data_IF_101798925943
#
_entry.id   IF_101798925943
#
_cell.length_a   1.000
_cell.length_b   1.000
_cell.length_c   1.000
_cell.angle_alpha   90.00
_cell.angle_beta   90.00
_cell.angle_gamma   90.00
#
_symmetry.space_group_name_H-M   'P 1'
#
loop_
_entity.id
_entity.type
_entity.pdbx_description
1 polymer ?
#
# COMPACT_ATOMS: atom_id res chain seq x y z
N UNK A 1 -0.55 34.67 -12.17
CA UNK A 1 -0.81 33.99 -13.51
C UNK A 1 -0.71 34.46 -14.98
N UNK A 2 -0.07 33.55 -16.21
CA UNK A 2 0.05 34.19 -17.26
C UNK A 2 -1.27 34.71 -18.13
N UNK A 3 -1.14 35.41 -18.97
CA UNK A 3 -2.16 35.87 -19.47
C UNK A 3 -2.91 34.80 -20.21
N UNK A 4 -1.97 33.68 -20.98
CA UNK A 4 -2.38 32.72 -21.80
C UNK A 4 -3.21 31.45 -20.70
N UNK A 5 -2.97 31.53 -19.19
CA UNK A 5 -3.50 30.87 -18.49
C UNK A 5 -5.39 31.39 -18.31
N UNK A 6 -5.45 32.47 -18.28
CA UNK A 6 -6.89 33.29 -18.52
C UNK A 6 -7.39 33.10 -19.24
N UNK A 7 -6.93 33.12 -20.91
CA UNK A 7 -7.44 32.71 -22.18
C UNK A 7 -7.81 31.48 -22.18
N UNK A 8 -6.98 30.51 -22.13
CA UNK A 8 -7.25 28.88 -22.18
C UNK A 8 -6.98 27.92 -21.31
N UNK A 9 -7.43 28.42 -19.94
CA UNK A 9 -7.58 27.68 -18.83
C UNK A 9 -5.85 26.85 -18.48
N UNK A 10 -6.14 26.27 -17.34
CA UNK A 10 -5.16 25.02 -16.93
C UNK A 10 -4.85 24.06 -17.71
N UNK A 11 -3.80 22.89 -17.59
CA UNK A 11 -4.37 22.13 -18.15
C UNK A 11 -5.24 21.14 -17.67
N UNK A 12 -5.52 21.06 -16.49
CA UNK A 12 -6.53 20.90 -15.29
C UNK A 12 -8.05 20.86 -15.62
N UNK A 13 -8.12 22.20 -16.08
CA UNK A 13 -9.36 23.01 -16.62
C UNK A 13 -9.62 22.48 -17.97
N UNK A 14 -8.82 21.80 -18.70
CA UNK A 14 -9.06 21.54 -20.28
C UNK A 14 -9.52 19.53 -19.75
N UNK A 15 -8.74 19.47 -18.95
CA UNK A 15 -9.11 17.88 -18.89
C UNK A 15 -10.61 17.12 -18.01
N UNK A 16 -11.06 18.56 -17.24
CA UNK A 16 -12.56 18.85 -16.72
C UNK A 16 -13.44 18.51 -17.56
N UNK A 17 -12.94 19.84 -18.93
CA UNK A 17 -13.95 20.13 -19.98
C UNK A 17 -14.28 19.21 -20.50
N UNK A 18 -13.29 18.37 -20.78
CA UNK A 18 -13.31 17.22 -21.97
C UNK A 18 -14.49 15.82 -21.43
N UNK A 19 -14.30 15.62 -20.21
CA UNK A 19 -15.09 15.00 -19.15
C UNK A 19 -16.57 15.38 -18.58
N UNK A 20 -16.77 16.34 -19.26
CA UNK A 20 -18.38 17.00 -18.86
C UNK A 20 -19.46 15.81 -19.99
N UNK A 21 -19.05 16.05 -21.08
CA UNK A 21 -19.69 14.84 -22.04
C UNK A 21 -20.22 13.42 -21.53
N UNK A 22 -19.23 13.01 -20.92
CA UNK A 22 -19.28 11.83 -19.94
C UNK A 22 -19.99 11.72 -18.79
N UNK A 23 -19.57 12.63 -18.06
CA UNK A 23 -20.95 12.85 -17.10
C UNK A 23 -22.35 13.53 -17.47
N UNK A 24 -22.70 13.98 -18.44
CA UNK A 24 -23.49 14.60 -19.45
C UNK A 24 -24.43 13.58 -19.31
N UNK A 25 -23.87 12.27 -20.05
CA UNK A 25 -24.73 10.92 -20.45
C UNK A 25 -24.79 10.41 -19.56
N UNK A 26 -24.04 9.90 -18.42
CA UNK A 26 -24.13 9.85 -16.92
C UNK A 26 -25.39 10.01 -16.28
N UNK A 27 -25.67 11.30 -16.23
CA UNK A 27 -27.02 12.41 -15.69
C UNK A 27 -27.91 11.67 -16.74
N UNK A 28 -27.95 11.37 -17.95
CA UNK A 28 -28.97 11.20 -18.95
C UNK A 28 -29.53 9.89 -18.54
N UNK A 29 -28.81 9.08 -17.77
CA UNK A 29 -29.46 7.52 -17.63
C UNK A 29 -29.94 7.29 -16.43
N UNK A 30 -29.93 8.42 -15.62
CA UNK A 30 -30.74 8.33 -13.97
C UNK A 30 -31.68 8.27 -14.02
N UNK A 31 -32.95 8.72 -14.58
CA UNK A 31 -34.01 8.60 -14.75
C UNK A 31 -34.96 7.25 -15.27
N UNK A 32 -33.81 6.73 -16.18
CA UNK A 32 -34.55 5.21 -16.30
C UNK A 32 -34.11 4.02 -15.44
N UNK A 33 -32.64 4.43 -14.98
CA UNK A 33 -32.23 3.45 -13.78
C UNK A 33 -32.90 3.39 -12.72
N UNK A 34 -33.85 5.12 -12.38
CA UNK A 34 -34.53 5.07 -11.25
C UNK A 34 -36.12 3.92 -11.05
N UNK A 35 -36.47 4.02 -12.54
CA UNK A 35 -37.85 3.18 -12.78
C UNK A 35 -37.08 1.96 -12.47
N UNK A 36 -36.17 1.04 -12.82
CA UNK A 36 -36.00 -0.30 -12.23
C UNK A 36 -35.64 -0.40 -11.10
N UNK A 37 -36.11 -1.64 -10.84
CA UNK A 37 -36.18 -2.65 -9.66
C UNK A 37 -34.60 -3.09 -8.55
N UNK A 38 -35.17 -3.53 -7.45
CA UNK A 38 -33.74 -3.33 -7.27
C UNK A 38 -32.99 -4.87 -7.66
N UNK A 39 -33.86 -5.72 -8.41
CA UNK A 39 -33.46 -6.95 -8.93
C UNK A 39 -32.66 -6.96 -9.97
N UNK A 40 -33.36 -5.36 -11.05
CA UNK A 40 -33.14 -5.21 -12.30
C UNK A 40 -31.77 -4.62 -12.29
N UNK A 41 -31.88 -3.73 -11.29
CA UNK A 41 -30.11 -2.78 -10.87
C UNK A 41 -29.02 -4.15 -10.49
N UNK A 42 -29.32 -5.08 -10.13
CA UNK A 42 -28.01 -5.95 -9.65
C UNK A 42 -27.88 -6.69 -10.83
N UNK A 43 -28.96 -6.91 -11.87
CA UNK A 43 -28.61 -7.88 -13.35
C UNK A 43 -27.77 -7.05 -14.20
N UNK A 44 -27.67 -5.67 -13.78
CA UNK A 44 -27.21 -4.40 -14.89
C UNK A 44 -25.31 -5.56 -14.56
N UNK A 45 -25.15 -5.72 -13.15
CA UNK A 45 -23.73 -6.19 -13.26
C UNK A 45 -23.48 -7.75 -14.14
N UNK A 46 -24.19 -8.36 -14.02
CA UNK A 46 -23.97 -9.47 -15.04
C UNK A 46 -24.19 -9.44 -16.09
N UNK A 47 -24.79 -8.50 -16.91
CA UNK A 47 -25.19 -7.57 -18.40
C UNK A 47 -23.90 -7.14 -18.54
N UNK A 48 -23.30 -6.48 -17.54
CA UNK A 48 -22.13 -5.93 -18.03
C UNK A 48 -20.62 -7.04 -18.25
N UNK A 49 -20.91 -8.35 -17.28
CA UNK A 49 -19.73 -9.06 -17.58
C UNK A 49 -20.09 -9.74 -18.36
N UNK A 50 -20.92 -10.11 -18.98
CA UNK A 50 -21.21 -10.59 -20.53
C UNK A 50 -20.81 -9.68 -21.70
N UNK A 51 -20.94 -8.48 -21.70
CA UNK A 51 -20.57 -7.42 -22.52
C UNK A 51 -19.00 -7.33 -22.18
N UNK A 52 -18.25 -7.53 -21.66
CA UNK A 52 -17.08 -7.51 -21.28
C UNK A 52 -16.36 -9.02 -21.90
N UNK A 53 -17.38 -10.23 -21.81
CA UNK A 53 -17.33 -11.32 -22.26
C UNK A 53 -16.97 -11.26 -23.90
N UNK A 54 -18.25 -10.45 -24.54
CA UNK A 54 -18.17 -10.39 -25.77
C UNK A 54 -17.20 -9.54 -26.93
N UNK A 55 -16.39 -8.79 -25.82
CA UNK A 55 -15.04 -7.67 -26.12
C UNK A 55 -15.38 -6.25 -26.25
N UNK A 56 -16.42 -5.49 -25.56
CA UNK A 56 -16.62 -4.24 -25.23
C UNK A 56 -15.72 -4.31 -23.56
N UNK A 57 -14.94 -3.11 -23.71
CA UNK A 57 -13.87 -2.23 -22.82
C UNK A 57 -14.50 -2.14 -21.51
N UNK A 58 -13.91 -1.38 -20.75
CA UNK A 58 -14.18 -1.33 -19.50
C UNK A 58 -14.58 0.35 -19.84
N UNK A 59 -14.11 1.04 -20.61
CA UNK A 59 -14.25 2.79 -21.06
C UNK A 59 -15.41 2.22 -21.85
N UNK A 60 -16.05 1.70 -22.70
CA UNK A 60 -17.21 1.50 -23.20
C UNK A 60 -18.34 1.05 -21.84
N UNK A 61 -18.19 0.64 -21.21
CA UNK A 61 -19.47 0.49 -19.98
C UNK A 61 -19.21 1.52 -18.83
N UNK A 62 -18.08 2.71 -18.93
CA UNK A 62 -17.83 3.47 -17.85
C UNK A 62 -19.42 4.26 -17.40
N UNK A 63 -20.02 4.91 -18.68
CA UNK A 63 -20.91 5.91 -18.28
C UNK A 63 -21.93 5.15 -17.83
N UNK A 64 -22.68 3.85 -18.12
CA UNK A 64 -23.93 2.75 -17.90
C UNK A 64 -23.38 2.59 -16.18
N UNK A 65 -21.99 1.78 -16.20
CA UNK A 65 -21.86 1.12 -14.89
C UNK A 65 -21.12 2.53 -14.00
N UNK A 66 -21.29 3.55 -14.32
CA UNK A 66 -21.13 4.37 -13.36
C UNK A 66 -22.63 5.30 -12.70
N UNK A 67 -23.72 5.09 -13.55
CA UNK A 67 -24.73 5.36 -13.49
C UNK A 67 -25.49 4.26 -12.79
N UNK A 68 -25.00 3.03 -12.63
CA UNK A 68 -25.97 1.94 -11.84
C UNK A 68 -24.78 2.19 -10.51
N UNK A 69 -23.78 2.30 -10.43
CA UNK A 69 -23.29 2.34 -9.12
C UNK A 69 -23.53 3.58 -8.41
N UNK A 70 -23.85 4.93 -8.55
CA UNK A 70 -24.38 6.01 -8.03
C UNK A 70 -26.10 5.59 -7.94
N UNK A 71 -26.64 4.52 -8.49
CA UNK A 71 -28.24 4.51 -8.24
C UNK A 71 -27.95 3.26 -6.95
N UNK A 72 -27.20 2.61 -6.61
CA UNK A 72 -27.09 1.49 -5.96
C UNK A 72 -26.71 2.42 -4.78
N UNK A 73 -25.82 3.36 -5.06
CA UNK A 73 -25.60 4.47 -3.54
C UNK A 73 -27.08 4.81 -3.25
N UNK A 74 -27.37 5.73 -3.70
CA UNK A 74 -28.86 6.38 -3.64
C UNK A 74 -29.69 5.43 -2.79
N UNK A 75 -29.83 4.25 -3.47
CA UNK A 75 -30.57 2.93 -2.76
C UNK A 75 -30.34 2.80 -1.14
N UNK A 76 -28.96 2.41 -0.66
CA UNK A 76 -28.34 1.58 0.03
C UNK A 76 -27.66 2.38 1.17
N UNK A 77 -26.84 3.52 0.57
CA UNK A 77 -26.11 4.06 1.67
C UNK A 77 -26.17 5.25 2.30
N UNK A 78 -26.86 4.88 3.58
CA UNK A 78 -26.96 5.70 4.38
C UNK A 78 -25.88 6.72 4.77
N UNK A 79 -26.38 8.17 5.16
CA UNK A 79 -25.46 9.17 5.63
C UNK A 79 -25.11 9.28 6.55
N UNK A 80 -23.98 9.19 6.98
CA UNK A 80 -23.51 8.69 8.76
C UNK A 80 -24.17 10.13 9.38
N UNK A 81 -24.55 9.59 10.60
CA UNK A 81 -25.49 10.71 11.67
C UNK A 81 -26.40 11.74 10.86
N UNK A 82 -26.93 11.44 9.58
CA UNK A 82 -28.31 12.91 8.80
C UNK A 82 -29.10 12.78 10.09
N UNK A 83 -29.62 13.17 10.62
CA UNK A 83 -31.24 14.06 11.29
C UNK A 83 -32.23 12.77 10.81
N UNK A 84 -32.16 12.34 9.26
CA UNK A 84 -32.99 11.28 8.82
C UNK A 84 -32.48 9.99 8.87
N UNK A 85 -33.03 9.06 9.19
CA UNK A 85 -32.33 7.74 8.62
C UNK A 85 -32.96 7.49 7.61
N UNK A 86 -33.72 8.28 6.53
CA UNK A 86 -33.88 7.52 5.50
C UNK A 86 -32.63 8.62 4.56
N UNK A 87 -32.02 9.20 4.72
CA UNK A 87 -31.07 10.24 3.96
C UNK A 87 -29.59 9.23 3.92
N UNK A 88 -29.61 9.07 1.73
CA UNK A 88 -28.69 8.15 1.66
C UNK A 88 -27.82 9.10 0.23
N UNK A 89 -26.79 8.24 0.14
CA UNK A 89 -25.91 9.10 -0.52
C UNK A 89 -26.05 8.94 -1.99
N UNK A 90 -26.07 10.18 -2.57
CA UNK A 90 -25.73 10.41 -4.36
C UNK A 90 -24.59 10.83 -4.77
N UNK A 91 -24.00 10.43 -5.43
CA UNK A 91 -22.48 10.49 -5.90
C UNK A 91 -23.10 12.01 -7.07
N UNK A 92 -21.97 13.21 -6.40
CA UNK A 92 -22.05 14.34 -7.17
C UNK A 92 -21.02 14.63 -8.65
N UNK A 93 -21.47 15.61 -9.65
CA UNK A 93 -21.15 15.48 -10.74
C UNK A 93 -19.63 15.47 -10.41
N UNK A 94 -19.20 16.64 -9.98
CA UNK A 94 -17.63 16.42 -9.38
C UNK A 94 -17.05 15.05 -8.90
N UNK A 95 -17.65 14.22 -8.03
CA UNK A 95 -17.22 12.83 -7.55
C UNK A 95 -17.26 11.88 -8.74
N UNK A 96 -18.39 12.14 -9.85
CA UNK A 96 -18.00 11.36 -10.80
C UNK A 96 -16.99 11.50 -11.35
N UNK A 97 -16.60 12.83 -12.14
CA UNK A 97 -15.48 13.28 -12.71
C UNK A 97 -14.04 12.67 -11.90
N UNK A 98 -13.88 12.55 -10.62
CA UNK A 98 -12.87 11.93 -10.02
C UNK A 98 -13.22 10.82 -10.36
N UNK A 99 -14.12 10.30 -9.74
CA UNK A 99 -13.61 8.09 -10.36
C UNK A 99 -13.34 7.99 -11.87
N UNK A 100 -13.84 8.94 -12.69
CA UNK A 100 -13.43 9.06 -14.05
C UNK A 100 -11.69 9.16 -14.33
N UNK A 101 -11.15 10.25 -13.28
CA UNK A 101 -10.24 10.08 -13.56
C UNK A 101 -9.20 9.03 -12.69
N UNK A 102 -9.96 8.58 -11.80
CA UNK A 102 -8.95 7.27 -11.21
C UNK A 102 -9.07 6.08 -12.15
N UNK A 103 -10.18 5.95 -12.80
CA UNK A 103 -10.11 4.95 -13.45
C UNK A 103 -9.44 4.67 -14.76
N UNK A 104 -8.70 6.28 -15.21
CA UNK A 104 -8.11 6.32 -16.21
C UNK A 104 -6.75 6.50 -15.99
N UNK A 105 -6.44 5.99 -13.98
CA UNK A 105 -5.24 5.76 -14.10
C UNK A 105 -4.23 7.33 -14.03
N UNK A 106 -5.05 8.19 -13.18
CA UNK A 106 -4.43 9.32 -12.83
C UNK A 106 -4.83 9.94 -11.63
N UNK A 107 -4.24 10.99 -11.32
CA UNK A 107 -4.42 11.53 -9.78
C UNK A 107 -5.54 12.02 -9.70
N UNK A 108 -6.54 11.76 -8.57
CA UNK A 108 -7.86 13.36 -7.97
C UNK A 108 -7.31 13.80 -7.06
N UNK A 109 -6.77 15.10 -7.29
CA UNK A 109 -6.73 16.02 -5.80
C UNK A 109 -8.43 16.38 -5.49
N UNK A 110 -8.91 16.00 -4.03
CA UNK A 110 -9.91 15.86 -3.34
C UNK A 110 -9.39 16.30 -1.98
N UNK A 111 -9.95 17.95 -1.49
CA UNK A 111 -10.51 17.91 -0.47
C UNK A 111 -10.59 17.34 0.84
N UNK A 112 -10.48 17.22 1.93
CA UNK A 112 -10.77 16.54 3.26
C UNK A 112 -12.34 16.86 2.91
N UNK A 113 -13.16 15.77 3.04
CA UNK A 113 -14.79 15.79 3.39
C UNK A 113 -15.39 15.95 1.91
N UNK A 114 -14.64 16.26 0.71
CA UNK A 114 -15.25 16.24 -0.48
C UNK A 114 -15.58 14.54 -0.66
N UNK A 115 -15.68 13.51 0.00
CA UNK A 115 -15.92 12.48 -0.24
C UNK A 115 -15.19 11.31 -0.79
N UNK A 116 -14.26 11.26 -0.78
CA UNK A 116 -12.77 10.70 -1.41
C UNK A 116 -13.23 9.09 -1.27
N UNK A 117 -14.15 9.18 -0.36
CA UNK A 117 -14.26 7.23 0.12
C UNK A 117 -15.78 6.62 -0.89
N UNK A 118 -16.87 7.56 -1.08
CA UNK A 118 -17.57 7.26 -1.90
C UNK A 118 -17.24 7.48 -3.37
N UNK A 119 -16.22 8.09 -3.85
CA UNK A 119 -15.68 8.65 -5.27
C UNK A 119 -14.85 7.13 -5.56
N UNK A 120 -14.50 6.02 -4.56
CA UNK A 120 -13.47 5.23 -4.70
C UNK A 120 -14.14 3.92 -5.08
N UNK A 121 -15.46 4.34 -4.97
CA UNK A 121 -16.73 3.51 -5.00
C UNK A 121 -16.86 2.80 -6.66
N UNK A 122 -16.79 4.17 -7.52
CA UNK A 122 -17.53 4.33 -9.01
C UNK A 122 -16.27 3.45 -9.54
N UNK A 123 -15.14 3.79 -9.53
CA UNK A 123 -14.03 2.75 -10.39
C UNK A 123 -13.64 1.66 -9.92
N UNK A 124 -13.73 1.93 -8.42
CA UNK A 124 -14.01 -0.12 -7.62
C UNK A 124 -14.80 -0.89 -8.18
N UNK A 125 -15.91 -0.05 -8.76
CA UNK A 125 -17.12 -1.03 -9.10
C UNK A 125 -17.20 -1.61 -10.81
N UNK A 126 -16.61 -0.38 -11.38
CA UNK A 126 -16.30 -1.06 -13.00
C UNK A 126 -14.96 -1.64 -13.10
N UNK A 127 -13.96 -1.16 -12.29
CA UNK A 127 -12.91 -2.39 -12.87
C UNK A 127 -12.66 -3.65 -12.10
N UNK A 128 -14.07 -3.97 -11.20
CA UNK A 128 -14.15 -5.15 -10.44
C UNK A 128 -14.78 -6.00 -11.44
N UNK A 129 -15.99 -5.60 -12.15
CA UNK A 129 -16.32 -6.33 -13.43
C UNK A 129 -15.63 -7.23 -14.14
N UNK A 130 -14.26 -7.16 -14.54
CA UNK A 130 -13.25 -8.07 -15.11
C UNK A 130 -12.46 -9.02 -14.41
N UNK A 131 -13.32 -9.58 -12.98
CA UNK A 131 -13.38 -10.45 -12.21
C UNK A 131 -11.62 -10.67 -11.61
N UNK A 132 -11.26 -9.93 -11.83
CA UNK A 132 -9.64 -9.90 -11.63
C UNK A 132 -9.19 -9.11 -10.16
N UNK A 133 -10.17 -8.68 -9.91
CA UNK A 133 -10.12 -8.16 -8.42
C UNK A 133 -9.55 -6.72 -8.12
N UNK A 134 -9.71 -5.80 -7.51
CA UNK A 134 -9.48 -4.13 -7.11
C UNK A 134 -9.16 -4.23 -5.92
N UNK A 135 -8.12 -3.65 -5.60
CA UNK A 135 -7.63 -3.39 -3.98
C UNK A 135 -7.70 -1.98 -3.85
N UNK A 136 -8.20 -1.44 -3.02
CA UNK A 136 -8.43 -0.02 -2.66
C UNK A 136 -7.39 -0.38 -1.07
N UNK A 137 -6.09 0.66 -1.20
CA UNK A 137 -5.26 1.02 -0.57
C UNK A 137 -5.69 1.89 0.08
N UNK A 138 -5.12 2.51 1.84
CA UNK A 138 -5.34 2.80 2.97
C UNK A 138 -4.35 3.25 4.02
N UNK A 139 -4.06 4.47 4.49
CA UNK A 139 -2.90 4.40 5.67
C UNK A 139 -3.19 3.77 6.67
N UNK A 140 -4.06 3.20 7.43
CA UNK A 140 -3.96 2.21 8.57
C UNK A 140 -5.32 1.06 8.56
N UNK A 141 -5.16 -0.11 9.23
CA UNK A 141 -5.80 -0.62 9.22
C UNK A 141 -7.43 -0.66 9.56
N UNK A 142 -7.59 0.47 10.25
CA UNK A 142 -8.68 0.81 10.60
C UNK A 142 -9.80 1.61 9.92
N UNK A 143 -9.54 2.62 9.26
CA UNK A 143 -9.57 3.23 8.08
C UNK A 143 -10.08 1.77 6.59
N UNK A 144 -9.18 1.14 6.45
CA UNK A 144 -9.85 0.04 5.97
C UNK A 144 -10.70 -0.77 5.99
N UNK A 145 -10.91 -1.01 6.82
CA UNK A 145 -12.07 -2.02 7.82
C UNK A 145 -13.59 -0.81 8.06
N UNK A 146 -13.12 0.54 8.32
CA UNK A 146 -14.39 1.40 8.35
C UNK A 146 -14.77 1.09 7.45
N UNK A 147 -14.25 1.90 5.94
CA UNK A 147 -14.45 2.01 4.69
C UNK A 147 -14.87 0.78 3.80
N UNK A 148 -14.30 -0.01 4.49
CA UNK A 148 -14.82 -1.24 3.35
C UNK A 148 -15.92 -1.52 4.39
N UNK A 149 -16.75 -1.79 5.08
CA UNK A 149 -18.19 -1.92 6.32
C UNK A 149 -19.16 -0.91 5.39
N UNK A 150 -18.32 0.64 5.51
CA UNK A 150 -19.69 1.58 5.06
C UNK A 150 -19.79 1.39 3.79
N UNK A 151 -19.05 0.64 2.59
CA UNK A 151 -19.20 0.77 1.08
C UNK A 151 -19.36 -0.71 1.14
N UNK A 152 -19.95 -1.50 1.93
CA UNK A 152 -19.89 -3.07 1.62
C UNK A 152 -21.63 -3.30 1.27
N UNK A 153 -22.69 -2.49 1.85
CA UNK A 153 -24.10 -2.89 1.48
C UNK A 153 -24.23 -2.59 0.19
N UNK A 154 -23.81 -1.06 -0.31
CA UNK A 154 -23.40 -0.65 -2.08
C UNK A 154 -22.98 -2.08 -3.02
N UNK A 155 -21.77 -2.42 -2.73
CA UNK A 155 -21.11 -3.10 -3.24
C UNK A 155 -22.12 -4.99 -3.52
N UNK A 156 -22.56 -5.37 -2.49
CA UNK A 156 -23.61 -6.71 -2.13
C UNK A 156 -24.65 -6.19 -2.55
N UNK A 157 -24.86 -4.70 -2.66
CA UNK A 157 -26.91 -4.45 -3.65
C UNK A 157 -26.66 -4.74 -5.03
N UNK A 158 -24.97 -4.33 -5.29
CA UNK A 158 -24.53 -4.58 -6.73
C UNK A 158 -23.99 -5.78 -7.43
N UNK A 159 -23.95 -6.99 -6.02
CA UNK A 159 -23.99 -8.69 -6.73
C UNK A 159 -22.17 -8.17 -6.47
N UNK A 160 -21.54 -7.31 -5.90
CA UNK A 160 -19.96 -8.09 -5.79
C UNK A 160 -20.14 -8.05 -4.15
N UNK A 161 -18.35 -8.66 -3.76
CA UNK A 161 -18.03 -8.90 -2.53
C UNK A 161 -16.82 -8.31 -2.19
N UNK A 162 -17.08 -7.71 -1.03
CA UNK A 162 -15.45 -7.07 -0.59
C UNK A 162 -15.36 -7.41 0.66
N UNK A 163 -14.23 -7.52 1.15
CA UNK A 163 -13.17 -7.38 1.97
C UNK A 163 -12.30 -7.14 2.40
N UNK A 164 -11.69 -7.10 3.72
CA UNK A 164 -10.55 -6.14 4.37
C UNK A 164 -10.03 -6.89 4.93
N UNK A 165 -8.42 -7.03 4.20
CA UNK A 165 -7.06 -7.29 5.30
C UNK A 165 -6.42 -6.53 6.24
N UNK A 166 -5.97 -7.10 7.09
CA UNK A 166 -5.86 -6.62 8.57
C UNK A 166 -4.44 -6.96 9.15
N UNK A 167 -3.40 -6.41 9.69
CA UNK A 167 -2.09 -7.42 10.44
C UNK A 167 -2.09 -8.62 10.71
N UNK A 168 -3.45 -8.47 12.30
CA UNK A 168 -3.55 -9.73 12.85
C UNK A 168 -4.62 -11.03 11.94
N UNK A 169 -4.49 -11.22 10.85
CA UNK A 169 -5.63 -11.83 10.34
C UNK A 169 -4.98 -13.32 10.57
N UNK A 170 -5.51 -14.13 10.07
CA UNK A 170 -5.15 -15.50 10.07
C UNK A 170 -4.89 -15.70 8.27
N UNK A 171 -3.79 -16.15 7.67
CA UNK A 171 -3.59 -16.96 6.02
C UNK A 171 -5.31 -17.41 5.61
N UNK A 172 -5.72 -18.06 6.33
CA UNK A 172 -7.62 -18.06 5.26
C UNK A 172 -8.43 -17.20 5.46
N UNK A 173 -8.26 -16.20 6.18
CA UNK A 173 -8.89 -14.87 6.56
C UNK A 173 -8.83 -13.91 5.36
N UNK A 174 -7.17 -14.00 5.23
CA UNK A 174 -6.37 -13.09 4.20
C UNK A 174 -6.68 -13.66 2.92
N UNK A 175 -6.81 -14.94 2.49
CA UNK A 175 -7.05 -15.44 0.98
C UNK A 175 -8.45 -15.39 0.95
N UNK A 176 -9.50 -15.14 1.75
CA UNK A 176 -10.95 -15.19 1.81
C UNK A 176 -11.39 -13.76 1.13
N UNK A 177 -10.14 -12.75 1.56
CA UNK A 177 -10.06 -11.06 1.73
C UNK A 177 -10.10 -11.13 -0.11
N UNK A 178 -8.90 -11.35 -0.36
CA UNK A 178 -8.22 -11.39 -1.41
C UNK A 178 -8.99 -12.28 -2.95
N UNK A 179 -10.14 -13.25 -2.30
CA UNK A 179 -10.86 -13.73 -3.38
C UNK A 179 -12.03 -12.80 -3.45
N UNK A 180 -12.36 -11.81 -2.34
CA UNK A 180 -14.00 -10.87 -3.21
C UNK A 180 -13.12 -10.06 -4.59
N UNK A 181 -14.25 -9.59 -4.56
CA UNK A 181 -14.20 -8.39 -6.12
C UNK A 181 -12.86 -7.08 -5.54
N UNK A 182 -13.97 -7.02 -4.22
CA UNK A 182 -12.95 -5.75 -3.78
C UNK A 182 -11.84 -5.72 -2.68
N UNK A 183 -11.03 -5.75 -2.56
CA UNK A 183 -10.12 -6.02 -1.00
C UNK A 183 -9.38 -4.27 -0.83
N UNK A 184 -10.44 -3.88 0.47
CA UNK A 184 -9.62 -3.01 1.42
C UNK A 184 -8.03 -3.64 2.40
N UNK A 185 -7.34 -2.59 2.39
CA UNK A 185 -6.41 -2.78 2.90
C UNK A 185 -5.17 -1.59 3.33
N UNK A 186 -3.90 -1.73 3.89
CA UNK A 186 -2.97 -0.78 4.29
C UNK A 186 -2.03 -0.98 2.93
N UNK A 187 -0.97 -0.37 2.84
CA UNK A 187 0.01 0.34 1.76
C UNK A 187 0.76 -1.60 2.56
N UNK A 188 1.13 -1.39 3.40
CA UNK A 188 2.39 -2.37 4.40
C UNK A 188 1.71 -3.70 4.45
N UNK A 189 0.60 -4.06 4.62
CA UNK A 189 -0.34 -5.22 4.63
C UNK A 189 -0.33 -5.72 2.84
N UNK A 190 -0.83 -5.06 2.04
CA UNK A 190 -0.50 -5.56 0.56
C UNK A 190 1.20 -5.71 0.22
N UNK A 191 1.85 -5.11 0.86
CA UNK A 191 2.97 -5.20 0.08
C UNK A 191 3.89 -6.22 0.75
N UNK A 192 3.54 -6.69 2.13
CA UNK A 192 3.90 -7.64 2.93
C UNK A 192 3.67 -8.86 2.64
N UNK A 193 2.36 -9.32 2.13
CA UNK A 193 1.81 -10.53 1.63
C UNK A 193 2.21 -10.59 0.31
N UNK A 194 2.47 -9.50 -0.40
CA UNK A 194 3.11 -9.72 -1.59
C UNK A 194 4.20 -10.43 -1.44
N UNK A 195 5.57 -9.67 -0.91
CA UNK A 195 7.15 -10.28 -0.18
C UNK A 195 6.25 -11.99 0.37
N UNK A 196 5.81 -12.28 1.31
CA UNK A 196 5.17 -13.47 1.46
C UNK A 196 5.42 -14.17 0.51
N UNK A 197 4.23 -14.19 -0.20
CA UNK A 197 3.75 -14.81 -1.84
C UNK A 197 4.86 -15.18 -2.63
N UNK A 198 5.63 -14.21 -2.15
CA UNK A 198 6.62 -14.50 -3.53
C UNK A 198 8.06 -15.04 -2.78
N UNK A 199 7.69 -15.48 -1.75
CA UNK A 199 8.40 -16.80 -0.76
C UNK A 199 8.23 -18.13 -0.94
N UNK A 200 6.97 -18.47 -1.07
CA UNK A 200 5.87 -19.62 -1.31
C UNK A 200 6.38 -20.49 -2.48
N UNK A 201 6.59 -21.54 -2.37
CA UNK A 201 7.25 -22.88 -3.00
C UNK A 201 5.83 -23.14 -4.09
N UNK A 202 4.68 -23.21 -4.04
CA UNK A 202 3.88 -22.86 -4.52
C UNK A 202 2.70 -22.26 -4.81
N UNK A 203 1.72 -22.49 -5.82
CA UNK A 203 1.28 -21.38 -6.25
C UNK A 203 -0.48 -21.20 -5.06
N UNK A 204 -0.44 -22.40 -5.13
CA UNK A 204 -1.76 -22.58 -3.83
C UNK A 204 -1.40 -21.99 -2.44
N UNK A 205 -0.26 -21.87 -2.40
CA UNK A 205 -0.26 -21.03 -0.70
C UNK A 205 0.25 -19.55 -1.05
N UNK A 206 -0.24 -18.80 -1.90
CA UNK A 206 -0.19 -17.38 -2.39
C UNK A 206 -1.78 -17.39 -1.82
N UNK A 207 -1.48 -15.78 -0.92
CA UNK A 207 -2.96 -15.46 -0.77
C UNK A 207 -3.54 -14.28 -1.66
N UNK A 208 -2.43 -13.29 -2.24
CA UNK A 208 -2.90 -12.45 -4.07
C UNK A 208 -2.98 -13.43 -4.95
N UNK A 209 -3.95 -12.77 -5.39
CA UNK A 209 -4.43 -13.16 -6.70
C UNK A 209 -3.69 -12.04 -7.88
N UNK A 210 -3.88 -12.17 -9.40
CA UNK A 210 -3.59 -10.98 -9.68
C UNK A 210 -3.54 -9.78 -9.66
N UNK A 211 -2.48 -8.89 -10.23
CA UNK A 211 -3.09 -7.53 -9.54
C UNK A 211 -3.37 -6.98 -10.79
N UNK A 212 -4.37 -6.60 -10.56
CA UNK A 212 -4.70 -5.84 -11.88
C UNK A 212 -5.29 -4.30 -11.77
N UNK A 213 -6.06 -3.96 -10.77
CA UNK A 213 -6.40 -2.54 -10.15
C UNK A 213 -6.19 -1.79 -9.13
N UNK A 214 -5.71 -0.87 -9.01
CA UNK A 214 -5.35 -0.68 -7.33
C UNK A 214 -5.99 0.73 -7.53
N UNK A 215 -6.76 1.12 -5.93
CA UNK A 215 -6.81 2.76 -5.70
C UNK A 215 -6.22 2.80 -4.48
N UNK A 216 -4.97 3.68 -4.43
CA UNK A 216 -4.36 4.56 -3.13
C UNK A 216 -4.84 5.73 -3.16
N UNK A 217 -5.17 5.82 -1.60
CA UNK A 217 -5.23 6.56 -0.67
C UNK A 217 -4.80 7.83 -0.02
N UNK A 218 -4.66 8.56 0.30
CA UNK A 218 -3.38 9.70 0.98
C UNK A 218 -2.14 9.50 -0.03
N UNK A 219 -1.77 9.28 -1.18
CA UNK A 219 -0.81 8.69 -2.30
C UNK A 219 0.15 9.29 -1.75
N UNK A 220 0.62 10.56 -1.73
CA UNK A 220 1.49 11.45 -1.28
C UNK A 220 1.94 10.80 0.29
N UNK A 221 1.03 10.52 1.34
CA UNK A 221 1.79 9.54 2.12
C UNK A 221 2.51 8.81 2.32
N UNK A 222 1.97 7.54 1.35
CA UNK A 222 2.00 6.75 0.83
C UNK A 222 3.16 6.47 0.04
N UNK A 223 3.13 7.26 -1.11
CA UNK A 223 4.09 6.77 -2.56
C UNK A 223 5.17 7.81 -2.32
N UNK A 224 5.20 9.28 -1.12
CA UNK A 224 6.51 10.26 -0.97
C UNK A 224 6.90 10.14 0.45
N UNK A 225 5.88 9.81 1.46
CA UNK A 225 6.42 10.57 2.56
C UNK A 225 7.10 8.95 3.28
N UNK A 226 6.41 7.99 3.15
CA UNK A 226 6.51 6.49 3.81
C UNK A 226 7.30 5.67 2.22
N UNK A 227 7.19 5.71 1.68
CA UNK A 227 7.63 5.43 0.50
C UNK A 227 9.49 4.98 0.42
N UNK A 228 9.98 5.73 1.50
CA UNK A 228 11.39 5.33 2.01
C UNK A 228 11.91 4.82 2.57
N UNK A 229 10.88 3.88 3.50
CA UNK A 229 10.88 2.95 4.16
C UNK A 229 11.00 1.71 3.28
N UNK A 230 11.91 0.62 3.17
CA UNK A 230 11.35 -0.74 2.42
C UNK A 230 10.60 -1.34 3.18
N UNK A 231 10.19 -1.83 3.02
CA UNK A 231 9.33 -3.21 3.65
C UNK A 231 10.16 -4.68 3.54
N UNK A 232 10.51 -4.82 4.44
CA UNK A 232 11.70 -6.11 4.87
C UNK A 232 10.91 -7.35 5.45
N UNK A 233 11.21 -8.67 4.83
CA UNK A 233 11.08 -9.75 5.71
C UNK A 233 12.09 -10.29 5.98
N UNK A 234 12.58 -10.88 7.23
CA UNK A 234 13.70 -11.24 8.08
C UNK A 234 13.50 -12.33 8.51
N UNK A 235 14.02 -13.67 8.49
CA UNK A 235 14.12 -15.10 8.98
C UNK A 235 15.16 -14.85 9.89
N UNK A 236 15.28 -15.90 11.11
CA UNK A 236 15.99 -16.55 11.87
C UNK A 236 17.21 -17.02 10.81
N UNK A 237 18.59 -16.43 10.89
CA UNK A 237 19.55 -16.78 10.17
C UNK A 237 19.79 -18.04 11.21
N UNK A 238 20.19 -19.47 9.97
CA UNK A 238 21.10 -20.82 10.68
C UNK A 238 21.92 -20.30 10.99
N UNK A 239 22.98 -19.25 10.35
CA UNK A 239 24.26 -18.74 10.91
C UNK A 239 24.46 -18.87 12.31
N UNK A 240 25.70 -19.42 13.10
CA UNK A 240 26.18 -19.56 14.04
C UNK A 240 25.79 -17.93 14.79
N UNK A 241 25.18 -17.71 16.31
CA UNK A 241 25.50 -16.14 16.28
C UNK A 241 26.84 -16.22 17.51
N UNK A 242 27.50 -16.94 17.70
CA UNK A 242 28.74 -16.95 18.35
C UNK A 242 29.94 -15.92 17.38
N UNK A 243 30.18 -15.61 16.15
CA UNK A 243 30.35 -14.96 15.23
C UNK A 243 30.46 -13.32 15.10
N UNK A 244 29.01 -13.52 15.37
CA UNK A 244 28.52 -12.15 15.71
C UNK A 244 28.86 -11.29 17.45
N UNK A 245 28.99 -12.30 18.28
CA UNK A 245 29.31 -12.10 19.52
C UNK A 245 30.92 -11.82 19.62
N UNK A 246 31.96 -12.83 18.52
CA UNK A 246 33.05 -12.47 18.80
C UNK A 246 33.61 -11.43 18.26
N UNK A 247 32.96 -11.01 17.26
CA UNK A 247 33.33 -9.53 16.37
C UNK A 247 32.58 -8.71 17.08
N UNK A 248 31.74 -8.45 18.41
CA UNK A 248 31.75 -7.68 19.37
C UNK A 248 32.50 -7.15 19.84
N UNK A 249 33.16 -8.26 20.70
CA UNK A 249 34.00 -8.14 21.26
C UNK A 249 35.29 -7.79 21.08
N UNK A 250 35.71 -8.03 19.79
CA UNK A 250 36.76 -7.54 19.32
C UNK A 250 36.91 -5.93 19.05
N UNK A 251 35.60 -5.29 18.54
CA UNK A 251 34.82 -4.06 18.09
C UNK A 251 35.05 -3.26 19.18
N UNK A 252 34.50 -3.78 20.17
CA UNK A 252 34.86 -3.02 21.62
C UNK A 252 36.65 -2.38 22.30
N UNK A 253 37.59 -3.22 21.35
CA UNK A 253 38.46 -3.12 22.01
C UNK A 253 39.35 -1.86 20.56
N UNK A 254 38.74 -1.95 19.74
CA UNK A 254 38.89 -1.22 18.85
C UNK A 254 38.76 0.64 19.21
N UNK A 255 39.48 1.13 17.97
CA UNK A 255 39.12 2.70 18.45
C UNK A 255 38.84 3.39 16.81
N UNK A 256 37.91 4.71 16.77
CA UNK A 256 37.97 4.95 15.84
C UNK A 256 38.89 6.08 15.79
N UNK A 257 39.48 5.95 14.58
CA UNK A 257 40.34 7.16 13.61
C UNK A 257 41.70 6.86 13.67
N UNK A 258 41.50 5.16 14.56
CA UNK A 258 43.27 4.47 14.66
C UNK A 258 43.14 2.95 13.72
N UNK A 259 41.94 2.44 14.53
CA UNK A 259 41.13 1.24 13.90
C UNK A 259 41.04 0.92 12.99
N UNK A 260 39.77 1.97 12.74
CA UNK A 260 38.52 1.99 11.59
C UNK A 260 38.34 3.40 11.15
N UNK A 261 37.37 3.99 10.12
CA UNK A 261 37.46 5.04 9.71
C UNK A 261 35.84 5.17 9.89
N UNK A 262 34.67 6.16 10.43
CA UNK A 262 33.57 5.84 10.20
C UNK A 262 33.00 7.09 9.34
N UNK A 263 32.36 7.05 7.91
CA UNK A 263 31.59 7.71 7.53
C UNK A 263 30.20 7.78 7.60
N UNK A 264 30.20 8.97 8.62
CA UNK A 264 28.22 9.21 8.70
C UNK A 264 27.59 9.35 7.76
N UNK A 265 27.61 10.04 7.03
CA UNK A 265 27.18 10.45 5.24
C UNK A 265 26.76 9.10 4.73
N UNK A 266 27.72 7.96 4.62
CA UNK A 266 27.48 6.82 4.11
C UNK A 266 27.15 5.68 4.52
N UNK A 267 26.87 6.20 6.02
CA UNK A 267 26.82 5.37 6.76
C UNK A 267 27.54 4.00 7.03
N UNK A 268 28.37 3.92 6.79
CA UNK A 268 29.46 3.09 6.72
C UNK A 268 30.74 2.99 7.54
N UNK A 269 32.03 1.91 7.73
CA UNK A 269 32.83 1.90 8.39
C UNK A 269 33.72 0.79 7.70
N UNK A 270 35.14 1.78 7.91
CA UNK A 270 35.95 1.18 6.74
C UNK A 270 37.05 0.81 7.80
N UNK A 271 37.82 -0.37 8.24
CA UNK A 271 38.91 -0.91 8.98
C UNK A 271 40.21 -0.36 7.95
N UNK A 272 40.91 0.17 9.24
CA UNK A 272 42.35 0.70 8.62
C UNK A 272 43.06 -0.77 8.62
N UNK A 273 44.81 -0.91 7.91
CA UNK A 273 45.02 -2.12 8.18
C UNK A 273 45.86 -2.06 9.60
N UNK A 274 45.87 -1.33 10.63
CA UNK A 274 45.82 -1.21 12.08
C UNK A 274 45.21 -1.98 12.79
N UNK A 275 43.83 -1.73 12.10
CA UNK A 275 42.53 -2.47 12.48
C UNK A 275 42.31 -3.88 12.14
N UNK A 276 42.75 -4.14 10.60
CA UNK A 276 42.68 -5.97 10.52
C UNK A 276 44.23 -6.48 11.19
N UNK A 277 45.19 -5.83 11.57
CA UNK A 277 46.05 -6.41 12.55
C UNK A 277 45.33 -7.14 14.01
N UNK A 278 44.95 -5.92 14.38
CA UNK A 278 44.29 -6.10 15.63
C UNK A 278 42.66 -7.10 15.40
N UNK A 279 42.28 -7.32 14.60
CA UNK A 279 41.59 -8.38 14.38
C UNK A 279 41.90 -9.95 14.21
N UNK A 280 43.33 -10.01 13.15
CA UNK A 280 43.72 -11.28 13.38
C UNK A 280 44.52 -11.71 14.20
N UNK A 281 44.94 -10.69 15.13
CA UNK A 281 45.88 -11.04 16.47
C UNK A 281 44.96 -11.83 17.56
N UNK A 282 43.53 -10.96 17.52
CA UNK A 282 42.26 -11.51 18.75
C UNK A 282 41.63 -12.73 18.17
N UNK A 283 41.56 -12.91 17.12
CA UNK A 283 41.50 -14.24 16.12
C UNK A 283 42.34 -15.22 15.90
N UNK A 284 44.02 -15.32 16.00
CA UNK A 284 44.85 -15.93 15.89
C UNK A 284 44.92 -16.51 14.57
N UNK A 285 44.16 -15.03 13.44
CA UNK A 285 44.13 -15.77 11.94
C UNK A 285 45.64 -15.23 11.58
N UNK A 286 46.37 -15.91 10.51
CA UNK A 286 46.90 -15.13 9.32
C UNK A 286 46.51 -13.95 8.50
N UNK A 287 45.27 -14.43 8.59
CA UNK A 287 44.98 -13.25 7.00
C UNK A 287 43.25 -13.30 7.14
N UNK A 288 42.59 -12.39 7.42
CA UNK A 288 41.20 -12.43 7.56
C UNK A 288 40.04 -12.69 6.04
N UNK A 289 41.54 -12.39 5.57
CA UNK A 289 41.28 -12.38 3.94
C UNK A 289 41.62 -13.56 3.21
N UNK A 290 42.04 -14.50 4.20
CA UNK A 290 42.04 -16.32 3.46
C UNK A 290 40.26 -16.71 2.86
N UNK A 291 40.42 -17.74 2.00
CA UNK A 291 39.27 -18.14 1.50
C UNK A 291 38.79 -18.95 2.83
N UNK A 292 39.54 -19.60 4.03
CA UNK A 292 38.59 -20.05 5.07
C UNK A 292 38.14 -19.00 6.32
N UNK A 293 38.27 -17.76 5.85
CA UNK A 293 37.95 -17.23 6.92
C UNK A 293 36.92 -15.49 6.14
N UNK A 294 37.00 -15.89 5.10
CA UNK A 294 36.57 -14.95 3.92
C UNK A 294 35.49 -13.76 4.64
N UNK A 295 34.49 -14.54 5.39
CA UNK A 295 33.08 -13.98 5.69
C UNK A 295 33.70 -13.01 6.71
N UNK A 296 34.77 -13.15 8.17
CA UNK A 296 34.73 -11.89 9.22
C UNK A 296 35.03 -10.47 9.16
N UNK A 297 35.33 -10.35 7.66
CA UNK A 297 34.91 -9.11 7.48
C UNK A 297 33.83 -8.54 7.55
N UNK A 298 32.78 -8.98 7.01
CA UNK A 298 31.85 -8.64 7.10
C UNK A 298 31.32 -8.82 8.76
N UNK A 299 31.27 -9.37 9.84
CA UNK A 299 31.10 -9.78 10.59
C UNK A 299 31.50 -8.39 11.65
N UNK A 300 33.00 -7.92 11.54
CA UNK A 300 33.66 -6.70 11.87
C UNK A 300 33.13 -5.76 11.64
N UNK A 301 32.92 -5.86 10.33
CA UNK A 301 32.23 -4.02 9.81
C UNK A 301 30.67 -4.07 10.41
N UNK A 302 30.15 -4.88 10.52
CA UNK A 302 28.33 -4.49 10.98
C UNK A 302 28.74 -4.81 12.70
N UNK A 303 29.77 -5.28 13.46
CA UNK A 303 29.89 -5.06 14.81
C UNK A 303 30.35 -3.90 14.67
N UNK A 304 31.32 -3.17 14.06
CA UNK A 304 31.53 -1.38 14.49
C UNK A 304 30.78 -0.67 13.61
N UNK A 305 30.07 -0.74 12.95
CA UNK A 305 28.95 -0.11 12.04
C UNK A 305 27.28 0.21 13.73
N UNK A 306 27.25 -1.07 14.01
CA UNK A 306 26.76 -1.07 15.33
C UNK A 306 26.94 -0.19 16.52
N UNK A 307 28.66 -0.04 16.86
CA UNK A 307 28.82 0.47 18.31
C UNK A 307 28.92 2.10 17.38
N UNK A 308 28.93 2.26 16.19
CA UNK A 308 29.86 3.83 16.10
C UNK A 308 28.41 4.72 15.34
N UNK A 309 27.48 4.11 14.70
CA UNK A 309 25.95 4.78 13.65
C UNK A 309 24.97 4.65 14.36
N UNK A 310 24.90 3.16 15.19
CA UNK A 310 23.35 3.05 15.55
C UNK A 310 23.67 3.43 17.09
N UNK A 311 22.46 4.95 17.47
CA UNK A 311 22.69 5.19 18.37
C UNK A 311 20.84 4.88 18.88
N UNK A 312 21.12 4.26 20.60
CA UNK A 312 20.03 4.31 21.34
C UNK A 312 19.65 4.79 21.57
N UNK A 313 18.28 4.95 21.62
CA UNK A 313 17.18 5.88 21.63
C UNK A 313 17.11 7.43 21.06
N UNK A 314 17.72 6.87 19.69
CA UNK A 314 18.02 7.63 18.73
C UNK A 314 17.41 7.10 17.67
N UNK A 315 17.84 5.38 17.08
CA UNK A 315 17.85 4.81 16.08
C UNK A 315 17.16 3.79 16.29
N UNK A 316 17.19 3.31 17.48
CA UNK A 316 16.76 2.02 18.21
C UNK A 316 15.85 2.48 19.76
N UNK A 317 15.08 1.79 20.17
CA UNK A 317 14.70 1.77 21.64
C UNK A 317 14.86 -0.17 22.16
N UNK A 318 15.09 -0.28 23.28
CA UNK A 318 15.02 -1.34 24.36
C UNK A 318 14.15 -1.90 25.34
N UNK A 319 13.04 -2.63 24.78
CA UNK A 319 12.11 -2.64 25.68
C UNK A 319 12.44 -4.08 25.98
N UNK A 320 12.49 -4.55 27.09
CA UNK A 320 12.81 -5.63 28.34
C UNK A 320 13.83 -6.55 27.26
N UNK A 321 13.87 -7.22 26.38
CA UNK A 321 14.64 -7.69 25.89
C UNK A 321 14.81 -7.74 24.22
N UNK A 322 13.82 -6.98 23.88
CA UNK A 322 13.72 -6.59 22.40
C UNK A 322 14.39 -5.36 22.23
N UNK A 323 15.32 -5.44 21.36
CA UNK A 323 15.58 -4.07 20.15
C UNK A 323 14.26 -3.56 18.82
N UNK A 324 14.11 -3.03 19.53
CA UNK A 324 12.76 -1.98 18.31
C UNK A 324 13.58 -0.53 17.97
N UNK A 325 13.17 -0.75 16.56
CA UNK A 325 14.05 0.18 15.61
C UNK A 325 13.18 1.61 15.78
N UNK A 326 13.50 2.29 15.70
CA UNK A 326 12.93 3.82 15.86
C UNK A 326 13.11 4.16 14.00
N UNK A 327 11.93 4.34 13.05
CA UNK A 327 11.95 5.07 11.48
C UNK A 327 13.00 6.59 11.62
N UNK A 328 13.91 6.17 11.03
CA UNK A 328 14.73 8.42 11.02
C UNK A 328 13.74 8.92 10.37
N UNK A 329 12.57 8.77 9.64
CA UNK A 329 11.50 9.71 9.10
C UNK A 329 10.52 10.22 9.71
N UNK A 330 10.11 9.62 10.07
CA UNK A 330 8.84 9.19 11.23
C UNK A 330 8.83 9.35 12.48
N UNK A 331 10.11 8.76 13.09
CA UNK A 331 10.35 8.65 14.40
C UNK A 331 9.25 7.58 14.73
N UNK A 332 8.77 6.77 14.46
CA UNK A 332 7.74 5.44 14.97
C UNK A 332 8.54 4.45 15.65
N UNK A 333 8.17 3.87 16.18
CA UNK A 333 8.57 2.87 16.24
C UNK A 333 7.96 1.44 15.01
N UNK A 334 8.96 0.54 14.91
CA UNK A 334 8.80 -0.10 14.22
C UNK A 334 8.68 -1.59 14.43
N UNK A 335 7.57 -2.32 15.43
CA UNK A 335 7.62 -3.16 15.88
C UNK A 335 7.81 -4.32 15.03
N UNK A 336 8.70 -5.61 15.32
CA UNK A 336 8.88 -6.93 14.94
C UNK A 336 9.99 -6.73 13.45
N UNK A 337 10.25 -5.39 13.28
CA UNK A 337 11.25 -5.68 12.14
C UNK A 337 12.78 -5.68 12.76
N UNK A 338 13.74 -5.94 12.19
CA UNK A 338 15.14 -6.51 12.34
C UNK A 338 16.23 -5.42 11.15
N UNK A 339 17.27 -5.24 11.86
CA UNK A 339 18.31 -4.64 10.79
C UNK A 339 18.70 -5.79 9.74
#
# INVERSE_FOLDING_TARGET
MSIFTKMFGTASDRILKSLKPTVDHINSLESGLQALTDAEIRQKTDTFRERLAAGETLEDLLPEAFAVAREGSRRVLLVPNANSPDKTMRHFDVQLIGGIVLHRGNIAEMTTGEGKTLVATLPAYLNSLGGKGVHVVTVNDYLANRDMNWMLPMYEFLGLSAGAIQSNQSYDDKRAAYKSDITYGTNNEFGFDYLRDNMRVHLEEQVQGTLNYAIVDEVDSILIDEARTPLIISGPSDESTEKYFTADKIARKMKPGKHYEVKEKEKSTNITDEGISVVEKELGVDSIYSDIHMDWPHYIEQALRAHSLFLKDTDYVVQGKDVIIVDEFTGRLMEGRMW
#
